data_IF_089668823895
#
_entry.id   IF_089668823895
#
_cell.length_a   1.000
_cell.length_b   1.000
_cell.length_c   1.000
_cell.angle_alpha   90.00
_cell.angle_beta   90.00
_cell.angle_gamma   90.00
#
_symmetry.space_group_name_H-M   'P 1'
#
loop_
_entity.id
_entity.type
_entity.pdbx_description
1 polymer ?
#
# COMPACT_ATOMS: atom_id res chain seq x y z
N UNK A 1 -10.79 2.79 -2.86
CA UNK A 1 -11.21 2.52 -1.52
C UNK A 1 -10.22 3.06 -0.34
N UNK A 2 -9.03 2.56 -0.34
CA UNK A 2 -8.18 3.25 0.65
C UNK A 2 -7.90 4.37 1.14
N UNK A 3 -8.03 5.70 0.11
CA UNK A 3 -8.06 6.88 0.30
C UNK A 3 -9.70 7.19 1.40
N UNK A 4 -10.77 6.70 1.18
CA UNK A 4 -12.06 6.43 2.06
C UNK A 4 -11.41 5.79 3.54
N UNK A 5 -11.00 4.57 3.41
CA UNK A 5 -10.33 4.03 4.60
C UNK A 5 -9.03 5.03 5.63
N UNK A 6 -8.72 5.54 4.70
CA UNK A 6 -7.43 6.52 5.50
C UNK A 6 -8.42 7.38 6.29
N UNK A 7 -9.48 8.23 5.44
CA UNK A 7 -10.33 9.11 5.91
C UNK A 7 -11.06 8.63 7.21
N UNK A 8 -11.68 7.41 7.61
CA UNK A 8 -12.32 6.96 8.27
C UNK A 8 -11.22 5.86 9.28
N UNK A 9 -10.65 5.77 9.31
CA UNK A 9 -9.35 5.09 10.12
C UNK A 9 -8.62 6.15 11.44
N UNK A 10 -8.28 7.33 10.38
CA UNK A 10 -7.84 8.49 11.01
C UNK A 10 -5.84 7.76 10.96
N UNK A 11 -5.66 6.88 10.50
CA UNK A 11 -4.37 6.01 10.20
C UNK A 11 -3.42 7.70 9.76
N UNK A 12 -2.46 7.77 10.38
CA UNK A 12 -1.64 8.63 10.13
C UNK A 12 -0.63 8.42 8.92
N UNK A 13 -0.67 7.08 9.06
CA UNK A 13 0.40 6.48 8.36
C UNK A 13 0.05 6.40 6.60
N UNK A 14 -1.44 5.81 6.75
CA UNK A 14 -2.26 6.02 5.39
C UNK A 14 -2.36 7.56 4.93
N UNK A 15 -3.04 8.64 5.61
CA UNK A 15 -2.99 9.80 5.70
C UNK A 15 -1.80 10.37 4.80
N UNK A 16 -1.07 10.10 5.58
CA UNK A 16 0.40 10.60 5.11
C UNK A 16 0.81 10.31 3.93
N UNK A 17 0.87 8.71 3.64
CA UNK A 17 1.44 8.06 2.47
C UNK A 17 0.06 8.41 1.44
N UNK A 18 -1.11 9.16 1.40
CA UNK A 18 -1.69 9.59 0.39
C UNK A 18 -1.54 11.19 0.16
N UNK A 19 -1.10 11.89 1.05
CA UNK A 19 -1.02 13.27 0.76
C UNK A 19 0.48 13.13 0.37
N UNK A 20 1.40 12.60 0.38
CA UNK A 20 2.76 11.84 -0.63
C UNK A 20 2.43 11.61 -2.16
N UNK A 21 2.19 11.14 -2.48
CA UNK A 21 1.02 10.08 -2.91
C UNK A 21 1.94 8.85 -3.34
N UNK A 22 2.20 8.46 -2.33
CA UNK A 22 3.29 6.90 -2.39
C UNK A 22 2.17 5.66 -2.74
N UNK A 23 3.26 4.74 -3.04
CA UNK A 23 2.71 3.80 -3.96
C UNK A 23 2.15 2.45 -2.63
N UNK A 24 1.21 3.13 -1.82
CA UNK A 24 1.11 2.22 -0.55
C UNK A 24 0.65 1.04 -1.40
N UNK A 25 0.50 0.28 -2.31
CA UNK A 25 0.98 -1.36 -3.10
C UNK A 25 2.05 -1.90 -3.00
N UNK A 26 3.05 -0.86 -3.18
CA UNK A 26 4.69 -1.36 -3.00
C UNK A 26 4.71 -1.27 -1.68
N UNK A 27 4.49 -0.43 -0.86
CA UNK A 27 4.67 -0.78 0.53
C UNK A 27 4.20 -1.94 1.45
N UNK A 28 2.83 -2.01 0.95
CA UNK A 28 2.52 -3.68 1.53
C UNK A 28 2.86 -4.71 0.85
N UNK A 29 3.34 -4.78 -0.15
CA UNK A 29 4.49 -5.82 -0.82
C UNK A 29 5.46 -6.14 -0.31
N UNK A 30 6.03 -5.08 -0.52
CA UNK A 30 7.66 -5.10 0.35
C UNK A 30 7.58 -5.82 1.48
N UNK A 31 6.46 -5.77 2.20
CA UNK A 31 6.36 -6.51 3.58
C UNK A 31 6.08 -7.29 3.43
N UNK A 32 4.89 -7.64 2.92
CA UNK A 32 4.20 -9.22 2.55
C UNK A 32 5.46 -10.33 2.26
N UNK A 33 6.20 -9.83 1.14
CA UNK A 33 7.26 -10.61 0.21
C UNK A 33 8.45 -10.17 1.18
N UNK A 34 9.17 -9.83 2.16
CA UNK A 34 10.45 -9.34 2.60
C UNK A 34 11.40 -9.05 1.86
N UNK A 35 10.80 -7.96 0.98
CA UNK A 35 11.44 -7.51 -0.15
C UNK A 35 12.02 -5.97 -0.14
N UNK A 36 12.86 -5.01 -0.51
CA UNK A 36 12.25 -3.77 -0.57
C UNK A 36 11.87 -3.18 -1.47
N UNK A 37 11.40 -1.87 -1.21
CA UNK A 37 9.88 -1.30 -2.08
C UNK A 37 10.50 -1.12 -3.59
N UNK A 38 11.74 -0.99 -3.34
CA UNK A 38 12.42 -0.66 -5.34
C UNK A 38 12.44 -2.28 -5.79
N UNK A 39 12.64 -3.08 -4.74
CA UNK A 39 12.81 -4.51 -5.94
C UNK A 39 11.39 -5.14 -5.75
N UNK A 40 9.77 -4.45 -5.48
CA UNK A 40 9.05 -5.12 -5.67
C UNK A 40 8.59 -5.15 -7.37
N UNK A 41 8.54 -6.14 -7.74
CA UNK A 41 7.66 -6.27 -9.03
C UNK A 41 6.41 -5.99 -9.19
N UNK A 42 5.86 -5.57 -10.43
CA UNK A 42 4.03 -5.17 -10.79
C UNK A 42 3.31 -6.41 -10.58
N UNK A 43 4.14 -7.94 -10.66
CA UNK A 43 3.10 -8.75 -10.00
C UNK A 43 2.31 -9.01 -8.30
N UNK A 44 3.85 -8.81 -7.74
CA UNK A 44 3.88 -8.25 -5.95
C UNK A 44 2.87 -7.36 -6.10
N UNK A 45 3.50 -6.10 -6.82
CA UNK A 45 2.49 -5.13 -6.32
C UNK A 45 1.06 -5.51 -6.50
N UNK A 46 0.64 -5.69 -7.49
CA UNK A 46 -0.49 -6.20 -7.98
C UNK A 46 -1.48 -7.28 -7.07
N UNK A 47 -0.96 -7.99 -6.65
CA UNK A 47 -1.28 -9.00 -5.44
C UNK A 47 -1.42 -8.23 -4.16
N UNK A 48 -0.69 -7.34 -3.86
CA UNK A 48 -0.92 -6.61 -2.79
C UNK A 48 -1.92 -5.49 -3.04
N UNK A 49 -2.26 -5.24 -4.30
CA UNK A 49 -3.30 -4.60 -4.41
C UNK A 49 -4.72 -5.42 -4.28
N UNK A 50 -4.52 -6.69 -4.40
CA UNK A 50 -6.03 -7.40 -4.02
C UNK A 50 -5.92 -8.30 -2.87
N UNK A 51 -5.00 -8.35 -2.32
CA UNK A 51 -5.17 -8.71 -0.65
C UNK A 51 -5.74 -7.42 -0.02
N UNK A 52 -5.12 -6.49 -0.22
CA UNK A 52 -5.67 -5.13 0.61
C UNK A 52 -7.55 -4.86 -0.20
N UNK A 53 -8.01 -5.47 -1.02
CA UNK A 53 -9.44 -5.28 -1.78
C UNK A 53 -9.79 -6.79 -2.49
N UNK A 54 -9.44 -7.67 -1.57
CA UNK A 54 -10.43 -8.58 -1.23
C UNK A 54 -11.90 -8.51 -0.35
#
# INVERSE_FOLDING_TARGET
ELRIMAHLSQDAGMLQAFANKEDIHRATAAEVFGVAKDQVDSEQRRYAKVINFG
#
